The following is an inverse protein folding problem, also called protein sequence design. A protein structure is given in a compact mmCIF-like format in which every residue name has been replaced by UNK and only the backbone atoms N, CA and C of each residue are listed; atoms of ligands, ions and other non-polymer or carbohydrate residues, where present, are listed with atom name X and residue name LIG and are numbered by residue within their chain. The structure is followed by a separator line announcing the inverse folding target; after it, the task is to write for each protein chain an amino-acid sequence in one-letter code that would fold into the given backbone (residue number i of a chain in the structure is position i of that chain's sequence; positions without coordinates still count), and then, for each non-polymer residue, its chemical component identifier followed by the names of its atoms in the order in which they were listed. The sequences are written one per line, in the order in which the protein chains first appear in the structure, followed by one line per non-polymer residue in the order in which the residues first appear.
data_IF_862729338052
#
_entry.id   IF_862729338052
#
_cell.length_a   1.000
_cell.length_b   1.000
_cell.length_c   1.000
_cell.angle_alpha   90.00
_cell.angle_beta   90.00
_cell.angle_gamma   90.00
#
_symmetry.space_group_name_H-M   'P 1'
#
loop_
_entity.id
_entity.type
_entity.pdbx_description
1 polymer ?
#
# COMPACT_ATOMS: atom_id res chain seq x y z
N UNK A 1 -27.92 0.90 9.43
CA UNK A 1 -27.43 1.63 9.07
C UNK A 1 -26.59 1.33 9.92
N UNK A 2 -25.22 0.70 9.84
CA UNK A 2 -23.97 0.37 10.93
C UNK A 2 -23.45 1.96 10.55
N UNK A 3 -23.54 2.73 11.69
CA UNK A 3 -22.83 3.50 12.26
C UNK A 3 -20.72 3.42 11.68
N UNK A 4 -20.48 3.96 10.72
CA UNK A 4 -19.34 3.35 10.73
C UNK A 4 -18.27 3.84 11.41
N UNK A 5 -18.09 2.91 12.74
CA UNK A 5 -16.82 4.19 13.33
C UNK A 5 -15.68 3.65 12.52
N UNK A 6 -15.25 5.20 12.42
CA UNK A 6 -14.07 5.45 12.03
C UNK A 6 -12.93 4.40 12.49
N UNK A 7 -12.34 3.22 11.71
CA UNK A 7 -11.41 2.59 12.62
C UNK A 7 -10.15 3.36 12.83
N UNK A 8 -9.52 3.88 14.15
CA UNK A 8 -8.80 4.30 14.52
C UNK A 8 -8.19 3.61 15.11
N UNK A 9 -6.33 3.87 15.28
CA UNK A 9 -5.22 2.96 15.59
C UNK A 9 -5.14 2.10 15.13
N UNK A 10 -5.34 1.23 14.04
CA UNK A 10 -5.28 0.04 13.25
C UNK A 10 -3.82 0.52 12.68
N UNK A 11 -3.61 1.62 11.72
CA UNK A 11 -1.94 2.11 11.34
C UNK A 11 -1.07 2.02 12.05
N UNK A 12 -1.35 2.85 13.76
CA UNK A 12 -0.55 2.95 14.99
C UNK A 12 0.27 1.40 15.49
N UNK A 13 -0.84 0.28 15.25
CA UNK A 13 -1.27 -0.78 15.78
C UNK A 13 0.29 -0.99 14.64
N UNK A 14 0.04 -1.39 13.34
CA UNK A 14 0.62 -1.99 12.57
C UNK A 14 2.05 -1.39 12.30
N UNK A 15 2.05 -0.29 12.79
CA UNK A 15 3.77 0.90 13.04
C UNK A 15 4.04 0.25 14.39
N UNK A 16 3.80 -0.30 15.04
CA UNK A 16 4.32 -0.86 16.25
C UNK A 16 4.96 -2.75 16.21
N UNK A 17 3.90 -3.30 15.42
CA UNK A 17 4.21 -4.21 14.80
C UNK A 17 5.16 -4.48 13.82
N UNK A 18 5.59 -3.32 13.08
CA UNK A 18 6.67 -2.98 12.35
C UNK A 18 7.84 -2.72 12.74
N UNK A 19 7.92 -2.02 13.75
CA UNK A 19 9.18 -1.84 14.98
C UNK A 19 9.65 -2.90 15.62
N UNK A 20 8.70 -3.55 15.80
CA UNK A 20 9.10 -5.29 16.61
C UNK A 20 9.51 -6.25 15.55
N UNK A 21 9.71 -6.36 13.93
CA UNK A 21 9.66 -6.98 12.89
C UNK A 21 8.70 -8.08 13.00
N UNK A 22 7.37 -8.06 13.61
CA UNK A 22 6.26 -9.10 13.68
C UNK A 22 5.34 -8.83 12.14
N UNK A 23 5.41 -8.07 11.79
CA UNK A 23 4.49 -7.55 10.32
C UNK A 23 5.21 -8.37 9.49
N UNK A 24 3.94 -9.70 9.17
CA UNK A 24 5.04 -10.42 7.49
C UNK A 24 4.38 -9.86 6.54
N UNK A 25 3.84 -8.53 6.72
CA UNK A 25 3.55 -8.02 5.31
C UNK A 25 5.03 -6.76 5.01
N UNK A 26 5.88 -6.44 6.06
CA UNK A 26 6.81 -5.83 5.95
C UNK A 26 7.88 -6.16 4.55
N UNK A 27 7.84 -4.61 3.80
CA UNK A 27 8.86 -5.00 2.50
C UNK A 27 9.97 -4.30 2.60
N UNK A 28 9.92 -3.02 2.97
CA UNK A 28 11.29 -2.04 3.88
C UNK A 28 10.84 -0.68 4.77
N UNK A 29 12.00 -0.84 5.22
CA UNK A 29 11.40 0.58 6.13
C UNK A 29 12.79 1.87 5.02
N UNK A 30 11.44 2.79 4.76
CA UNK A 30 12.11 3.77 3.91
C UNK A 30 12.01 5.28 4.57
N UNK A 31 12.84 6.14 4.47
CA UNK A 31 13.13 7.96 5.15
C UNK A 31 11.38 7.96 5.62
N UNK A 32 10.75 7.89 4.65
CA UNK A 32 9.64 8.57 4.82
C UNK A 32 8.47 7.86 5.42
N UNK A 33 8.73 6.99 5.86
CA UNK A 33 7.89 5.45 6.11
C UNK A 33 8.02 3.83 6.03
N UNK A 34 7.21 3.35 6.09
CA UNK A 34 7.39 1.73 6.25
C UNK A 34 6.60 0.91 5.16
N UNK A 35 6.71 0.73 4.09
CA UNK A 35 6.34 -0.31 2.79
C UNK A 35 5.95 -1.29 3.20
N UNK A 36 4.89 -1.66 3.11
CA UNK A 36 4.02 -3.19 3.45
C UNK A 36 3.21 -3.37 2.01
N UNK A 37 3.29 -4.89 2.13
CA UNK A 37 2.22 -5.43 1.39
C UNK A 37 0.73 -5.24 1.62
N UNK A 38 -0.30 -4.48 0.93
CA UNK A 38 -1.90 -4.06 1.38
C UNK A 38 -2.27 -5.49 1.45
N UNK A 39 -3.13 -5.69 2.37
CA UNK A 39 -3.78 -6.77 3.07
C UNK A 39 -5.14 -7.93 2.37
N UNK A 40 -5.17 -6.48 0.90
CA UNK A 40 -5.95 -7.50 0.09
C UNK A 40 -4.87 -7.55 -1.46
N UNK A 41 -5.36 -8.36 -2.10
CA UNK A 41 -4.85 -8.81 -3.33
C UNK A 41 -5.52 -8.67 -4.61
N UNK A 42 -6.35 -7.81 -4.69
CA UNK A 42 -7.46 -8.25 -5.98
C UNK A 42 -6.97 -9.00 -7.42
N UNK A 43 -7.56 -10.43 -7.83
CA UNK A 43 -7.19 -10.25 -9.16
C UNK A 43 -8.24 -9.87 -9.95
N UNK A 44 -7.47 -9.12 -11.60
CA UNK A 44 -6.12 -9.26 -11.70
C UNK A 44 -5.17 -8.18 -11.45
N UNK A 45 -4.90 -7.64 -10.15
CA UNK A 45 -4.43 -6.47 -10.00
C UNK A 45 -3.03 -6.61 -8.82
N UNK A 46 -3.09 -7.45 -8.40
CA UNK A 46 -2.03 -8.19 -7.30
C UNK A 46 -0.67 -7.25 -7.28
N UNK A 47 -0.35 -7.09 -6.26
CA UNK A 47 0.77 -5.81 -6.18
C UNK A 47 0.72 -4.80 -5.70
N UNK A 48 -0.66 -4.72 -4.80
CA UNK A 48 -0.91 -3.70 -4.26
C UNK A 48 0.04 -3.62 -2.60
N UNK A 49 0.27 -2.54 -2.71
CA UNK A 49 1.04 -1.73 -1.40
C UNK A 49 0.57 -0.80 -0.81
N UNK A 50 1.38 -0.20 0.62
CA UNK A 50 0.87 0.53 1.20
C UNK A 50 2.48 1.56 1.82
N UNK A 51 2.40 3.08 1.91
CA UNK A 51 3.23 3.59 2.62
C UNK A 51 2.85 4.24 3.46
N UNK A 52 3.14 3.73 5.47
CA UNK A 52 2.95 4.20 6.34
C UNK A 52 4.02 4.69 7.11
N UNK A 53 3.59 6.69 7.32
CA UNK A 53 4.79 6.87 8.10
C UNK A 53 4.77 6.77 9.51
N UNK A 54 6.43 7.01 10.34
CA UNK A 54 6.16 6.18 11.42
C UNK A 54 6.89 8.19 12.20
N UNK A 55 6.36 8.65 12.76
CA UNK A 55 5.16 8.26 13.28
C UNK A 55 3.82 8.58 12.87
N UNK A 56 2.65 7.76 12.69
CA UNK A 56 1.15 8.09 12.63
C UNK A 56 1.06 9.21 12.58
N UNK A 57 0.57 10.11 11.86
CA UNK A 57 -0.63 11.11 11.83
C UNK A 57 -2.03 11.10 10.98
N UNK A 58 -2.91 11.93 11.36
CA UNK A 58 -4.15 11.54 10.75
C UNK A 58 -4.14 12.25 9.05
N UNK A 59 -3.22 12.86 8.16
CA UNK A 59 -3.01 13.37 6.95
C UNK A 59 -1.55 13.71 6.56
N UNK A 60 -1.97 13.84 5.20
CA UNK A 60 -0.59 13.96 4.77
C UNK A 60 -0.42 15.39 5.22
N UNK A 61 -1.65 16.62 5.06
CA UNK A 61 -1.17 17.69 5.57
C UNK A 61 -0.93 18.18 7.03
N UNK A 62 -0.58 17.20 7.86
CA UNK A 62 -0.60 16.66 9.54
C UNK A 62 1.01 16.51 9.33
N UNK A 63 1.76 16.37 8.20
CA UNK A 63 3.40 16.04 8.00
C UNK A 63 4.26 17.54 7.89
N UNK A 64 4.88 18.01 9.03
CA UNK A 64 5.61 19.09 7.91
C UNK A 64 5.99 18.68 6.71
N UNK A 65 7.05 19.96 6.29
CA UNK A 65 7.52 20.09 4.75
C UNK A 65 8.35 19.02 4.50
N UNK A 66 9.75 18.87 5.29
CA UNK A 66 10.61 18.02 4.88
C UNK A 66 10.02 16.77 5.27
N UNK A 67 9.33 16.38 5.94
CA UNK A 67 8.56 14.74 6.26
C UNK A 67 7.44 14.33 4.99
N UNK A 68 6.83 15.64 4.83
CA UNK A 68 5.95 15.87 3.62
C UNK A 68 6.35 15.13 2.00
N UNK A 69 7.88 16.34 2.42
CA UNK A 69 8.54 15.31 0.41
C UNK A 69 8.93 14.29 0.96
N UNK A 70 9.55 13.54 1.77
CA UNK A 70 10.15 12.56 2.09
C UNK A 70 8.85 10.99 1.81
N UNK A 71 7.58 11.67 2.23
CA UNK A 71 7.02 10.67 2.58
C UNK A 71 6.75 10.48 0.81
N UNK A 72 6.10 11.28 -0.20
CA UNK A 72 6.16 11.48 -1.16
C UNK A 72 6.71 10.97 -2.02
N UNK A 73 8.13 11.49 -2.10
CA UNK A 73 9.10 10.81 -2.83
C UNK A 73 9.09 9.14 -2.36
N UNK A 74 8.71 8.71 -1.20
CA UNK A 74 8.65 7.48 -0.75
C UNK A 74 7.55 6.73 -1.39
N UNK A 75 6.52 7.78 -1.61
CA UNK A 75 5.13 7.10 -2.01
C UNK A 75 5.65 6.46 -3.89
N UNK A 76 6.15 7.17 -4.78
CA UNK A 76 6.57 6.95 -6.19
C UNK A 76 7.93 6.01 -5.74
N UNK A 77 8.96 5.85 -5.21
CA UNK A 77 9.72 4.82 -5.20
C UNK A 77 9.09 3.38 -4.54
N UNK A 78 8.58 3.61 -4.14
CA UNK A 78 7.21 2.22 -3.87
C UNK A 78 6.99 1.71 -5.03
N UNK A 79 6.21 2.55 -5.58
CA UNK A 79 5.09 2.47 -6.76
C UNK A 79 7.25 2.41 -8.35
N UNK A 80 7.64 2.73 -7.99
CA UNK A 80 8.58 2.10 -8.78
C UNK A 80 9.12 0.62 -8.35
N UNK A 81 9.61 -0.11 -7.73
CA UNK A 81 9.31 -1.30 -7.13
C UNK A 81 8.13 -1.93 -7.52
N UNK A 82 6.88 -1.64 -7.33
CA UNK A 82 5.83 -2.15 -7.84
C UNK A 82 6.06 -2.59 -9.35
N UNK A 83 5.67 -0.97 -10.37
CA UNK A 83 6.36 -1.21 -11.51
C UNK A 83 7.16 -2.69 -12.04
N UNK A 84 8.82 -2.32 -11.47
CA UNK A 84 9.75 -3.39 -11.12
C UNK A 84 9.17 -5.33 -11.38
N UNK A 85 9.03 -5.29 -9.80
CA UNK A 85 8.40 -6.75 -9.37
C UNK A 85 7.55 -7.42 -10.44
N UNK A 86 6.55 -5.83 -10.72
CA UNK A 86 4.62 -7.16 -11.58
C UNK A 86 5.10 -6.83 -12.68
N UNK A 87 5.84 -6.31 -13.47
CA UNK A 87 5.48 -5.63 -14.93
C UNK A 87 4.38 -4.94 -15.32
N UNK A 88 3.58 -4.26 -14.51
CA UNK A 88 2.48 -3.33 -14.44
C UNK A 88 3.01 -2.01 -15.50
N UNK A 89 1.58 -1.77 -16.18
CA UNK A 89 1.80 -0.96 -16.90
C UNK A 89 2.16 0.62 -16.44
N UNK A 90 1.51 0.99 -15.15
CA UNK A 90 1.49 2.36 -14.47
C UNK A 90 0.99 1.57 -12.98
N UNK A 91 1.00 2.23 -12.06
CA UNK A 91 0.72 2.28 -11.05
C UNK A 91 -0.56 3.58 -10.56
N UNK A 92 -1.42 3.22 -10.18
CA UNK A 92 -2.11 4.47 -9.46
C UNK A 92 -2.30 5.08 -7.76
N UNK A 93 -2.12 6.12 -7.48
CA UNK A 93 -1.42 6.56 -5.90
C UNK A 93 -2.32 6.71 -5.23
N UNK A 94 -3.02 6.65 -4.11
CA UNK A 94 -4.30 7.40 -3.85
C UNK A 94 -4.02 7.37 -1.65
N UNK A 95 -4.42 8.45 -1.56
CA UNK A 95 -4.68 8.74 -0.25
C UNK A 95 -5.66 9.14 -0.12
N UNK A 96 -6.66 8.48 0.71
CA UNK A 96 -7.62 8.73 1.20
C UNK A 96 -8.18 8.87 2.56
N UNK A 97 -7.80 8.18 3.20
CA UNK A 97 -7.71 7.91 4.66
C UNK A 97 -8.94 8.09 4.82
N UNK A 98 -10.05 8.16 4.86
CA UNK A 98 -11.60 8.24 5.12
C UNK A 98 -12.45 7.22 6.23
N UNK A 99 -11.53 5.99 5.86
CA UNK A 99 -12.52 5.13 6.98
C UNK A 99 -11.56 4.51 7.94
N UNK A 100 -9.99 5.01 7.59
CA UNK A 100 -8.96 4.49 9.03
C UNK A 100 -8.48 6.25 8.77
N UNK A 101 -8.70 7.00 9.96
CA UNK A 101 -7.94 8.41 9.28
C UNK A 101 -6.78 8.53 10.36
N UNK A 102 -5.70 7.87 9.39
CA UNK A 102 -4.44 7.53 10.06
C UNK A 102 -3.86 7.59 8.29
N UNK A 103 -2.96 8.50 8.02
CA UNK A 103 -2.33 8.32 7.12
C UNK A 103 -1.38 7.12 6.48
N UNK A 104 -2.01 6.50 5.35
CA UNK A 104 -1.32 5.59 4.55
C UNK A 104 -1.80 5.92 3.00
N UNK A 105 -0.38 5.67 2.37
CA UNK A 105 -0.66 6.11 0.77
C UNK A 105 -1.22 4.13 0.13
N UNK A 106 -2.21 4.40 -0.74
CA UNK A 106 -2.12 3.41 -1.26
C UNK A 106 -1.26 2.95 -2.58
N UNK A 107 -0.60 2.43 -2.93
CA UNK A 107 0.17 1.99 -4.07
C UNK A 107 -0.22 0.93 -5.41
N UNK A 108 -0.99 0.91 -6.17
CA UNK A 108 -1.72 0.15 -6.67
C UNK A 108 -1.73 -0.41 -8.33
N UNK A 109 -0.60 -1.52 -8.48
CA UNK A 109 -0.63 -1.67 -10.09
C UNK A 109 -1.25 -1.84 -10.96
N UNK A 110 -1.61 -1.46 -12.11
CA UNK A 110 -2.59 -1.30 -13.39
C UNK A 110 -1.94 -1.84 -14.50
N UNK A 111 -2.86 -3.10 -15.02
CA UNK A 111 -2.25 -3.91 -16.18
C UNK A 111 -2.46 -3.95 -17.38
N UNK A 112 -2.45 -3.85 -18.16
CA UNK A 112 -3.13 -3.90 -19.70
C UNK A 112 -3.72 -4.89 -20.05
N UNK A 113 -3.52 -5.99 -19.45
CA UNK A 113 -4.29 -6.91 -19.47
C UNK A 113 -5.77 -7.15 -18.79
N UNK A 114 -6.23 -5.92 -18.39
CA UNK A 114 -7.30 -5.68 -17.32
C UNK A 114 -8.35 -5.35 -18.29
N UNK A 115 -9.66 -5.91 -17.73
CA UNK A 115 -10.72 -5.46 -19.22
C UNK A 115 -10.55 -3.90 -18.96
N UNK A 116 -10.86 -3.61 -20.78
CA UNK A 116 -11.02 -2.40 -21.26
C UNK A 116 -11.74 -1.60 -20.01
N UNK A 117 -13.14 -1.78 -19.73
CA UNK A 117 -14.02 -0.61 -18.47
C UNK A 117 -12.79 -0.90 -17.54
N UNK A 118 -12.36 -1.66 -17.14
CA UNK A 118 -12.11 -1.83 -15.49
C UNK A 118 -10.62 -1.07 -15.60
N UNK A 119 -9.91 -0.81 -16.92
CA UNK A 119 -8.43 -0.23 -16.61
C UNK A 119 -9.10 1.13 -16.94
N UNK A 120 -10.01 1.84 -17.21
CA UNK A 120 -10.52 2.67 -16.96
C UNK A 120 -10.75 3.95 -16.36
N UNK A 121 -11.31 2.98 -15.01
CA UNK A 121 -11.85 3.35 -13.38
C UNK A 121 -10.33 3.28 -12.48
N UNK A 122 -10.87 3.60 -11.17
CA UNK A 122 -10.10 4.13 -10.20
C UNK A 122 -10.18 2.28 -9.48
N UNK A 123 -9.36 2.23 -8.75
CA UNK A 123 -8.85 0.39 -8.27
C UNK A 123 -10.20 -0.15 -7.47
N UNK A 124 -10.12 0.77 -6.94
CA UNK A 124 -11.52 0.52 -5.81
C UNK A 124 -13.12 1.09 -6.22
N UNK A 125 -13.26 1.41 -7.22
CA UNK A 125 -14.54 1.33 -8.29
C UNK A 125 -14.48 0.04 -9.04
N UNK A 126 -13.34 -0.10 -9.81
CA UNK A 126 -12.95 -1.39 -10.78
C UNK A 126 -13.61 -2.83 -9.86
N UNK A 127 -12.52 -2.57 -8.53
CA UNK A 127 -12.60 -3.96 -7.77
C UNK A 127 -12.94 -3.63 -6.38
N UNK A 128 -13.75 -5.16 -6.05
CA UNK A 128 -14.50 -5.18 -4.49
C UNK A 128 -13.26 -5.63 -3.84
N UNK A 129 -12.37 -5.05 -2.92
CA UNK A 129 -11.17 -5.28 -1.67
C UNK A 129 -11.98 -6.09 -1.28
N UNK A 130 -13.32 -5.78 -0.76
CA UNK A 130 -13.89 -6.35 0.27
C UNK A 130 -13.69 -7.94 0.30
N UNK A 131 -13.81 -8.17 -1.09
CA UNK A 131 -13.87 -9.50 -1.73
C UNK A 131 -13.14 -9.94 -2.64
N UNK A 132 -11.70 -9.42 -2.25
CA UNK A 132 -10.37 -10.23 -2.73
C UNK A 132 -9.77 -11.10 -1.51
N UNK A 133 -8.68 -12.02 -2.02
CA UNK A 133 -8.04 -12.35 -1.37
C UNK A 133 -7.11 -12.16 -0.55
N UNK A 134 -7.24 -12.46 0.87
CA UNK A 134 -6.25 -11.89 1.72
C UNK A 134 -4.95 -12.24 1.67
N UNK A 135 -3.49 -11.28 2.31
CA UNK A 135 -2.95 -11.56 1.42
C UNK A 135 -2.21 -12.59 2.22
N UNK A 136 -1.19 -13.45 1.64
CA UNK A 136 -0.56 -14.68 2.03
C UNK A 136 1.25 -14.31 2.06
N UNK A 137 1.44 -13.83 2.64
CA UNK A 137 3.06 -12.91 2.69
C UNK A 137 4.65 -14.29 2.58
N UNK A 138 4.05 -15.00 3.41
CA UNK A 138 4.54 -16.55 3.84
C UNK A 138 3.96 -17.64 2.72
N UNK A 139 2.95 -17.74 1.71
CA UNK A 139 2.00 -18.52 1.31
C UNK A 139 2.35 -18.17 -0.23
N UNK A 140 0.71 -17.78 -1.01
CA UNK A 140 0.35 -17.71 -1.74
C UNK A 140 1.20 -15.81 -2.95
N UNK A 141 1.82 -15.16 -2.15
CA UNK A 141 2.59 -14.10 -2.49
C UNK A 141 3.32 -13.72 -1.92
N UNK A 142 4.04 -15.03 -1.27
CA UNK A 142 5.86 -15.48 -0.99
C UNK A 142 6.61 -14.59 -1.91
N UNK A 143 6.55 -15.18 -3.47
CA UNK A 143 7.39 -14.06 -4.47
C UNK A 143 6.85 -13.36 -4.56
N UNK A 144 5.88 -12.32 -4.80
CA UNK A 144 5.68 -11.32 -4.96
C UNK A 144 6.28 -10.73 -4.31
N UNK A 145 6.03 -10.52 -2.67
CA UNK A 145 6.89 -10.02 -1.43
C UNK A 145 7.85 -10.34 -1.57
N UNK A 146 9.06 -10.99 -1.72
CA UNK A 146 10.04 -11.25 -2.05
C UNK A 146 10.85 -10.43 -3.86
N UNK A 147 10.22 -10.20 -4.51
CA UNK A 147 10.43 -9.25 -5.62
C UNK A 147 10.58 -7.96 -5.10
N UNK A 148 8.71 -7.94 -4.35
CA UNK A 148 9.43 -6.00 -4.31
C UNK A 148 10.24 -6.20 -3.40
N UNK A 149 10.67 -6.78 -1.89
CA UNK A 149 12.05 -6.52 -1.26
C UNK A 149 13.19 -6.35 -1.72
N UNK A 150 13.55 -6.78 -2.65
CA UNK A 150 14.43 -6.92 -4.13
C UNK A 150 14.41 -5.68 -4.43
N UNK A 151 13.20 -5.29 -5.04
CA UNK A 151 13.20 -3.79 -5.86
C UNK A 151 13.44 -2.71 -5.03
N UNK A 152 13.03 -2.84 -3.68
CA UNK A 152 13.30 -1.87 -2.99
C UNK A 152 14.78 -1.94 -2.19
N UNK A 153 15.31 -2.69 -2.63
CA UNK A 153 17.02 -2.88 -1.98
C UNK A 153 17.38 -2.18 -2.62
N UNK A 154 17.44 -1.95 -4.25
CA UNK A 154 17.98 -1.89 -5.89
C UNK A 154 18.26 -0.09 -5.57
#
# INVERSE_FOLDING_TARGET
MTNGKLESGLFTRRVEALRRGEDPGFLARMSGGWAVLGDRQPSPISGCCMLIPDPVVPSVNDLGAEERAMFMGDLVRLGDAVLTATGAERVNYLILCNQVPELHGHVIPRFISEDPESRRQGPFEAYDFSQAIHVEPDGAHADLARALREALAG
#
